data_IF_671585844950
#
_entry.id   IF_671585844950
#
_cell.length_a   1.000
_cell.length_b   1.000
_cell.length_c   1.000
_cell.angle_alpha   90.00
_cell.angle_beta   90.00
_cell.angle_gamma   90.00
#
_symmetry.space_group_name_H-M   'P 1'
#
loop_
_entity.id
_entity.type
_entity.pdbx_description
1 polymer ?
#
# COMPACT_ATOMS: atom_id res chain seq x y z
N UNK A 1 12.28 33.23 4.63
CA UNK A 1 12.17 31.56 4.64
C UNK A 1 10.80 31.14 5.84
N UNK A 2 9.43 30.87 3.91
CA UNK A 2 8.63 30.53 4.62
C UNK A 2 8.16 29.25 4.93
N UNK A 3 8.24 28.36 5.58
CA UNK A 3 7.62 26.92 6.19
C UNK A 3 6.04 27.26 5.97
N UNK A 4 5.76 26.60 4.56
CA UNK A 4 4.18 26.46 4.52
C UNK A 4 3.89 24.71 5.03
N UNK A 5 3.77 24.50 6.07
CA UNK A 5 3.01 23.77 6.63
C UNK A 5 1.47 23.09 6.10
N UNK A 6 1.64 22.40 4.66
CA UNK A 6 0.19 22.38 4.40
C UNK A 6 -0.56 21.61 5.08
N UNK A 7 -1.94 21.88 5.12
CA UNK A 7 -3.06 21.10 5.53
C UNK A 7 -2.72 19.41 5.48
N UNK A 8 -3.49 18.52 6.32
CA UNK A 8 -3.47 17.06 6.40
C UNK A 8 -4.47 16.96 5.01
N UNK A 9 -3.50 16.54 3.81
CA UNK A 9 -3.86 16.50 2.41
C UNK A 9 -3.92 14.77 2.44
N UNK A 10 -5.88 14.22 2.68
CA UNK A 10 -5.83 12.90 2.53
C UNK A 10 -4.40 12.15 1.16
N UNK A 11 -3.84 10.98 1.87
CA UNK A 11 -2.98 10.41 1.03
C UNK A 11 -3.71 9.94 -0.32
N UNK A 12 -2.27 10.31 -1.09
CA UNK A 12 -2.69 10.34 -2.97
C UNK A 12 -2.94 8.88 -3.26
N UNK A 13 -3.60 7.88 -3.93
CA UNK A 13 -3.70 6.62 -3.82
C UNK A 13 -2.11 6.16 -4.79
N UNK A 14 -1.40 6.96 -5.05
CA UNK A 14 -0.49 6.52 -5.76
C UNK A 14 0.76 6.43 -3.84
N UNK A 15 0.30 7.28 -3.57
CA UNK A 15 1.12 7.05 -2.02
C UNK A 15 1.10 5.77 -1.09
N UNK A 16 -0.50 5.71 -1.15
CA UNK A 16 -1.16 4.22 -1.05
C UNK A 16 -0.40 2.84 -0.96
N UNK A 17 -0.43 2.70 -3.00
CA UNK A 17 0.16 2.14 -3.48
C UNK A 17 1.93 2.09 -3.03
N UNK A 18 2.66 2.84 -3.21
CA UNK A 18 3.65 2.82 -2.63
C UNK A 18 4.15 2.95 -1.43
N UNK A 19 3.59 2.97 -0.41
CA UNK A 19 3.22 2.55 1.00
C UNK A 19 3.14 1.15 1.10
N UNK A 20 2.36 0.60 0.50
CA UNK A 20 1.94 -0.63 0.51
C UNK A 20 3.19 -1.85 -0.29
N UNK A 21 3.69 -1.13 -1.40
CA UNK A 21 4.81 -1.88 -2.25
C UNK A 21 6.23 -1.90 -1.37
N UNK A 22 6.63 -0.96 -0.45
CA UNK A 22 7.72 -0.76 0.35
C UNK A 22 7.23 -1.74 1.32
N UNK A 23 6.04 -1.29 2.16
CA UNK A 23 5.63 -2.51 2.95
C UNK A 23 6.09 -4.22 2.78
N UNK A 24 5.60 -4.49 1.27
CA UNK A 24 6.01 -5.68 1.11
C UNK A 24 7.22 -6.26 0.95
N UNK A 25 8.28 -4.94 0.21
CA UNK A 25 9.86 -5.44 -0.18
C UNK A 25 10.40 -5.17 1.41
N UNK A 26 10.31 -4.60 2.69
CA UNK A 26 10.64 -4.67 3.84
C UNK A 26 11.54 -3.55 3.82
N UNK A 27 11.56 -2.70 2.91
CA UNK A 27 12.14 -1.10 2.49
C UNK A 27 11.51 0.18 3.02
N UNK A 28 9.99 -0.20 4.07
CA UNK A 28 9.68 1.11 4.30
C UNK A 28 10.18 1.83 5.37
N UNK A 29 10.21 3.25 5.73
CA UNK A 29 10.97 3.82 6.32
C UNK A 29 10.09 4.18 7.67
N UNK A 30 10.79 3.97 8.67
CA UNK A 30 9.67 4.76 10.06
C UNK A 30 8.91 6.11 9.69
N UNK A 31 9.71 6.42 9.01
CA UNK A 31 8.58 7.87 8.90
C UNK A 31 7.07 7.57 7.71
N UNK A 32 7.75 6.70 6.94
CA UNK A 32 5.62 6.40 6.13
C UNK A 32 4.83 5.74 7.01
N UNK A 33 6.12 4.84 8.21
CA UNK A 33 5.34 4.44 9.57
C UNK A 33 4.40 4.85 10.11
N UNK A 34 4.96 5.80 11.13
CA UNK A 34 4.42 6.80 11.70
C UNK A 34 3.12 7.94 10.98
N UNK A 35 3.63 8.50 9.76
CA UNK A 35 2.31 9.01 8.80
C UNK A 35 1.23 7.93 8.42
N UNK A 36 1.36 6.40 8.06
CA UNK A 36 0.43 5.83 7.98
C UNK A 36 -0.32 5.76 9.22
N UNK A 37 0.30 5.89 10.49
CA UNK A 37 -0.06 5.32 11.94
C UNK A 37 -0.85 6.95 12.43
N UNK A 38 -0.67 8.00 11.86
CA UNK A 38 -1.05 9.17 12.23
C UNK A 38 -2.39 9.30 11.59
N UNK A 39 -2.67 8.34 10.37
CA UNK A 39 -4.06 8.41 9.62
C UNK A 39 -5.29 7.99 10.25
N UNK A 40 -6.54 8.70 10.52
CA UNK A 40 -7.24 8.81 11.23
C UNK A 40 -8.32 7.37 10.81
N UNK A 41 -7.65 6.55 9.93
CA UNK A 41 -8.90 5.46 9.42
C UNK A 41 -7.72 4.44 8.46
N UNK A 42 -8.11 2.98 9.16
CA UNK A 42 -7.23 2.07 8.36
C UNK A 42 -7.84 1.57 7.45
N UNK A 43 -9.35 1.68 6.94
CA UNK A 43 -9.94 1.21 5.73
C UNK A 43 -9.19 1.10 4.82
N UNK A 44 -8.23 2.26 4.19
CA UNK A 44 -8.06 2.50 3.06
C UNK A 44 -6.73 1.50 2.62
N UNK A 45 -6.21 1.14 4.08
CA UNK A 45 -5.02 0.13 3.62
C UNK A 45 -5.64 -1.17 3.78
N UNK A 46 -6.62 -1.49 4.49
CA UNK A 46 -7.25 -2.77 4.61
C UNK A 46 -7.86 -3.15 3.02
N UNK A 47 -8.47 -2.16 2.18
CA UNK A 47 -8.90 -2.17 0.99
C UNK A 47 -8.03 -2.44 0.24
N UNK A 48 -7.07 -1.79 -0.02
CA UNK A 48 -5.55 -2.08 -0.97
C UNK A 48 -4.99 -3.48 -0.21
N UNK A 49 -5.17 -3.92 0.59
CA UNK A 49 -4.46 -5.26 1.14
C UNK A 49 -5.41 -6.42 0.51
N UNK A 50 -6.80 -6.05 0.29
CA UNK A 50 -7.65 -7.30 0.29
C UNK A 50 -7.33 -7.25 -1.08
N UNK A 51 -7.33 -6.28 -2.27
CA UNK A 51 -7.26 -6.17 -3.38
C UNK A 51 -5.51 -7.28 -3.73
N UNK A 52 -5.03 -6.90 -3.59
CA UNK A 52 -3.62 -7.31 -3.51
C UNK A 52 -3.46 -9.07 -3.04
N UNK A 53 -4.03 -9.26 -2.32
CA UNK A 53 -4.56 -10.78 -1.71
C UNK A 53 -5.24 -11.27 -2.96
N UNK A 54 -6.57 -10.64 -3.06
CA UNK A 54 -7.06 -11.52 -4.27
C UNK A 54 -6.06 -11.76 -5.63
N UNK A 55 -5.30 -10.07 -6.52
CA UNK A 55 -4.47 -10.25 -7.61
C UNK A 55 -3.67 -11.57 -7.20
N UNK A 56 -3.02 -11.42 -6.23
CA UNK A 56 -1.77 -12.69 -5.81
C UNK A 56 -2.10 -14.05 -6.10
N UNK A 57 -3.59 -14.45 -5.49
CA UNK A 57 -4.09 -15.65 -5.87
C UNK A 57 -4.78 -16.00 -7.26
N UNK A 58 -4.96 -15.20 -7.91
CA UNK A 58 -5.53 -15.11 -9.67
C UNK A 58 -4.14 -15.47 -10.03
N UNK A 59 -2.70 -14.53 -9.59
CA UNK A 59 -1.60 -14.92 -10.56
C UNK A 59 -1.43 -16.06 -10.31
N UNK A 60 -1.31 -16.78 -8.67
CA UNK A 60 -0.59 -18.36 -8.89
C UNK A 60 -1.65 -19.16 -9.51
N UNK A 61 -3.13 -18.98 -9.09
CA UNK A 61 -3.87 -19.69 -9.95
C UNK A 61 -3.78 -20.26 -11.72
N UNK A 62 -3.50 -18.26 -12.04
CA UNK A 62 -2.91 -18.92 -13.78
C UNK A 62 -1.75 -19.29 -14.08
N UNK A 63 -0.83 -19.10 -13.06
CA UNK A 63 0.90 -19.83 -13.21
C UNK A 63 0.70 -20.86 -13.21
N UNK A 64 -0.26 -21.48 -12.14
CA UNK A 64 -0.71 -23.10 -12.02
C UNK A 64 -1.13 -23.64 -13.42
N UNK A 65 -2.23 -23.23 -13.82
CA UNK A 65 -3.04 -23.53 -15.38
C UNK A 65 -1.88 -23.28 -16.17
N UNK A 66 -1.27 -22.59 -16.19
CA UNK A 66 -0.32 -22.22 -17.55
C UNK A 66 1.25 -23.34 -17.65
N UNK A 67 1.68 -23.45 -16.14
CA UNK A 67 2.55 -24.83 -16.25
C UNK A 67 2.16 -26.10 -16.04
N UNK A 68 0.85 -26.02 -15.54
CA UNK A 68 0.24 -27.77 -15.38
C UNK A 68 -1.02 -27.91 -16.32
N UNK A 69 -0.92 -28.43 -17.73
CA UNK A 69 -1.69 -28.38 -19.04
C UNK A 69 -2.96 -29.28 -18.15
#
# INVERSE_FOLDING_TARGET
MTTSKSAPTKPSILQVIRAVGASMLGVQSNKNYQDDFATQSVVPYLVVGVIFVIVLILSLVALVNVLVP
#
